data_IF_410894569574
#
_entry.id   IF_410894569574
#
_cell.length_a   1.000
_cell.length_b   1.000
_cell.length_c   1.000
_cell.angle_alpha   90.00
_cell.angle_beta   90.00
_cell.angle_gamma   90.00
#
_symmetry.space_group_name_H-M   'P 1'
#
loop_
_entity.id
_entity.type
_entity.pdbx_description
1 polymer ?
#
# COMPACT_ATOMS: atom_id res chain seq x y z
N UNK A 1 2.82 -15.74 79.64
CA UNK A 1 2.98 -16.92 79.04
C UNK A 1 3.30 -16.86 77.85
N UNK A 2 4.03 -16.47 76.52
CA UNK A 2 5.11 -17.76 76.45
C UNK A 2 4.19 -18.82 75.34
N UNK A 3 4.92 -19.20 73.96
CA UNK A 3 5.95 -19.41 74.16
C UNK A 3 6.15 -19.74 72.33
N UNK A 4 7.05 -19.17 71.68
CA UNK A 4 8.21 -19.47 70.63
C UNK A 4 7.60 -20.41 69.70
N UNK A 5 7.97 -20.18 68.35
CA UNK A 5 8.56 -20.74 67.01
C UNK A 5 8.30 -22.43 67.33
N UNK A 6 8.86 -22.76 65.83
CA UNK A 6 9.11 -23.11 64.73
C UNK A 6 9.01 -23.49 62.95
N UNK A 7 9.94 -22.47 62.85
CA UNK A 7 10.46 -23.38 61.25
C UNK A 7 10.58 -24.35 60.68
N UNK A 8 10.55 -24.66 59.80
CA UNK A 8 10.77 -25.65 58.36
C UNK A 8 10.35 -25.43 57.02
N UNK A 9 11.10 -25.33 55.99
CA UNK A 9 12.39 -24.80 55.66
C UNK A 9 12.65 -25.39 54.09
N UNK A 10 12.64 -24.11 53.17
CA UNK A 10 13.34 -23.74 51.98
C UNK A 10 14.02 -22.88 51.32
N UNK A 11 15.43 -23.03 50.62
CA UNK A 11 16.49 -22.22 50.83
C UNK A 11 16.50 -21.46 49.92
N UNK A 12 16.73 -20.23 49.52
CA UNK A 12 17.38 -18.97 48.69
C UNK A 12 18.75 -19.61 47.83
N UNK A 13 18.43 -18.94 46.64
CA UNK A 13 19.20 -18.44 45.66
C UNK A 13 19.46 -17.02 45.29
N UNK A 14 20.05 -16.28 46.09
CA UNK A 14 20.70 -15.04 45.53
C UNK A 14 21.65 -14.98 44.26
N UNK A 15 21.87 -13.96 43.80
CA UNK A 15 23.11 -13.55 43.02
C UNK A 15 23.03 -11.87 42.35
N UNK A 16 23.36 -10.79 42.32
CA UNK A 16 23.85 -9.67 42.58
C UNK A 16 23.54 -8.74 41.82
N UNK A 17 23.12 -7.38 42.37
CA UNK A 17 23.13 -6.19 42.25
C UNK A 17 24.60 -5.56 41.67
N UNK A 18 25.31 -5.76 40.13
CA UNK A 18 26.29 -5.28 40.34
C UNK A 18 26.06 -3.83 39.49
N UNK A 19 25.69 -3.04 40.47
CA UNK A 19 25.30 -1.10 39.76
C UNK A 19 26.40 -0.16 40.53
N UNK A 20 27.58 -0.68 41.01
CA UNK A 20 28.48 0.37 42.14
C UNK A 20 29.92 -0.17 41.84
N UNK A 21 31.18 0.13 40.53
CA UNK A 21 32.30 0.05 40.10
C UNK A 21 32.44 0.49 39.07
N UNK A 22 32.42 1.73 38.63
CA UNK A 22 33.03 2.35 37.63
C UNK A 22 33.11 3.90 37.69
N UNK A 23 33.92 4.36 38.91
CA UNK A 23 34.61 5.83 38.87
C UNK A 23 35.65 5.00 39.05
N UNK A 24 36.52 5.39 38.10
CA UNK A 24 38.07 5.43 37.54
C UNK A 24 38.28 5.27 36.31
N UNK A 25 39.26 6.82 35.89
CA UNK A 25 39.38 6.73 34.70
C UNK A 25 38.74 7.56 33.82
N UNK A 26 38.68 8.71 34.30
CA UNK A 26 38.44 10.02 32.61
C UNK A 26 38.51 11.54 33.71
N UNK A 27 40.30 11.64 33.80
CA UNK A 27 40.41 13.44 34.22
C UNK A 27 40.25 13.89 32.88
N UNK A 28 39.39 15.54 33.29
CA UNK A 28 38.79 16.39 31.96
C UNK A 28 37.60 16.18 31.24
N UNK A 29 36.78 16.32 31.84
CA UNK A 29 35.17 16.35 31.05
C UNK A 29 34.63 17.45 32.08
N UNK A 30 34.30 18.92 31.60
CA UNK A 30 33.07 19.94 32.52
C UNK A 30 32.12 19.19 32.14
N UNK A 31 31.60 18.66 33.21
CA UNK A 31 30.21 18.20 33.74
C UNK A 31 29.39 19.40 33.73
N UNK A 32 28.86 20.08 32.87
CA UNK A 32 28.09 20.90 33.07
C UNK A 32 26.66 20.49 33.78
N UNK A 33 26.42 21.12 34.74
CA UNK A 33 25.81 20.55 35.74
C UNK A 33 24.66 20.62 35.48
N UNK A 34 23.95 18.61 35.22
CA UNK A 34 22.53 18.54 34.70
C UNK A 34 22.23 18.92 36.24
N UNK A 35 21.01 19.97 36.59
CA UNK A 35 20.53 20.05 37.30
C UNK A 35 19.72 18.48 38.03
N UNK A 36 19.41 18.64 39.17
CA UNK A 36 18.68 17.33 39.94
C UNK A 36 17.95 16.66 39.71
N UNK A 37 18.03 15.74 38.84
CA UNK A 37 16.80 14.84 38.59
C UNK A 37 15.50 15.39 39.86
N UNK A 38 14.50 15.96 39.18
CA UNK A 38 12.86 16.04 40.30
C UNK A 38 12.74 15.10 40.33
N UNK A 39 12.71 14.77 41.68
CA UNK A 39 12.33 13.50 42.58
C UNK A 39 10.72 13.04 41.65
N UNK A 40 10.39 11.62 41.93
CA UNK A 40 9.35 11.43 41.10
C UNK A 40 8.02 11.63 42.19
N UNK A 41 8.47 11.34 43.34
CA UNK A 41 7.05 12.11 43.89
C UNK A 41 6.50 13.70 43.67
N UNK A 42 7.64 15.01 43.46
CA UNK A 42 7.38 15.77 42.99
C UNK A 42 6.24 16.07 41.76
N UNK A 43 6.52 14.83 40.87
CA UNK A 43 5.71 15.07 39.45
C UNK A 43 4.16 14.61 39.79
N UNK A 44 3.30 15.24 39.94
CA UNK A 44 1.91 14.43 39.61
C UNK A 44 1.61 14.28 38.36
N UNK A 45 1.73 12.43 38.21
CA UNK A 45 0.79 11.57 37.58
C UNK A 45 -0.07 12.19 36.72
N UNK A 46 -0.32 12.89 35.96
CA UNK A 46 -1.09 13.06 34.84
C UNK A 46 -1.67 11.69 34.24
N UNK A 47 -2.40 11.24 34.72
CA UNK A 47 -3.07 9.71 33.97
C UNK A 47 -3.46 9.97 32.83
N UNK A 48 -2.76 9.86 31.69
CA UNK A 48 -3.38 10.33 30.36
C UNK A 48 -4.03 8.53 30.12
N UNK A 49 -4.82 8.71 30.59
CA UNK A 49 -5.84 7.10 29.82
C UNK A 49 -6.13 7.61 28.27
N UNK A 50 -5.22 7.15 27.58
CA UNK A 50 -5.40 7.13 26.25
C UNK A 50 -7.09 6.25 26.05
N UNK A 51 -8.27 6.97 25.47
CA UNK A 51 -9.37 6.97 25.01
C UNK A 51 -9.22 5.40 24.17
N UNK A 52 -10.59 4.74 24.81
CA UNK A 52 -10.50 3.30 24.41
C UNK A 52 -10.56 3.76 22.42
N UNK A 53 -10.07 3.39 21.58
CA UNK A 53 -10.58 3.43 19.92
C UNK A 53 -11.74 3.08 19.66
N UNK A 54 -12.17 3.94 19.08
CA UNK A 54 -13.95 3.11 18.95
C UNK A 54 -13.64 2.29 17.92
N UNK A 55 -14.31 1.28 18.02
CA UNK A 55 -14.46 0.03 17.13
C UNK A 55 -14.62 0.35 16.08
N UNK A 56 -13.35 -0.10 15.06
CA UNK A 56 -13.53 0.48 13.47
C UNK A 56 -14.63 0.13 12.39
N UNK A 57 -16.02 -1.29 13.10
CA UNK A 57 -16.35 -1.66 11.98
C UNK A 57 -17.78 -1.85 12.32
N UNK A 58 -18.33 -0.83 13.80
CA UNK A 58 -19.59 -1.73 13.94
C UNK A 58 -20.66 -1.08 14.12
N UNK A 59 -20.64 -0.04 13.40
CA UNK A 59 -21.51 0.93 13.08
C UNK A 59 -22.92 1.07 12.51
N UNK A 60 -23.86 0.35 12.89
CA UNK A 60 -25.37 -0.61 12.55
C UNK A 60 -25.31 0.62 11.20
N UNK A 61 -25.19 2.01 11.07
CA UNK A 61 -25.64 2.76 10.12
C UNK A 61 -25.06 2.54 8.93
N UNK A 62 -23.90 2.37 9.33
CA UNK A 62 -22.98 1.86 7.84
C UNK A 62 -23.13 1.02 7.31
N UNK A 63 -23.49 -0.21 8.41
CA UNK A 63 -23.99 -1.96 7.50
C UNK A 63 -25.17 -1.35 7.28
N UNK A 64 -26.22 -0.73 7.13
CA UNK A 64 -27.18 -0.32 6.98
C UNK A 64 -27.12 0.11 5.26
N UNK A 65 -26.27 1.31 4.83
CA UNK A 65 -26.31 1.99 3.76
C UNK A 65 -25.25 0.29 3.06
N UNK A 66 -24.50 0.22 3.44
CA UNK A 66 -24.05 -1.06 2.75
C UNK A 66 -24.99 -2.07 2.16
N UNK A 67 -25.65 -2.54 2.91
CA UNK A 67 -26.33 -3.48 2.53
C UNK A 67 -27.53 -2.83 1.51
N UNK A 68 -28.27 -1.73 1.62
CA UNK A 68 -29.29 -0.83 0.99
C UNK A 68 -29.06 -0.09 -0.70
N UNK A 69 -27.59 0.57 -0.18
CA UNK A 69 -27.40 1.08 -1.52
C UNK A 69 -26.27 0.51 -1.90
N UNK A 70 -25.29 -0.33 -1.54
CA UNK A 70 -24.29 -0.70 -1.89
C UNK A 70 -24.34 -2.11 -2.36
N UNK A 71 -25.54 -2.98 -2.95
CA UNK A 71 -25.63 -4.31 -3.13
C UNK A 71 -25.44 -5.19 -2.76
N UNK A 72 -26.17 -5.31 -1.61
CA UNK A 72 -26.44 -6.38 -0.55
C UNK A 72 -24.91 -7.21 -0.05
N UNK A 73 -24.25 -6.80 0.32
CA UNK A 73 -22.38 -6.99 1.13
C UNK A 73 -23.58 -8.06 1.82
N UNK A 74 -23.08 -9.18 2.42
CA UNK A 74 -23.31 -10.34 3.21
C UNK A 74 -21.78 -10.55 4.23
N UNK A 75 -21.98 -10.57 5.38
CA UNK A 75 -20.83 -10.78 6.26
C UNK A 75 -20.37 -12.29 5.63
N UNK A 76 -18.93 -12.21 6.04
CA UNK A 76 -18.16 -13.34 4.97
C UNK A 76 -18.37 -14.74 4.94
N UNK A 77 -19.60 -15.38 3.53
CA UNK A 77 -20.15 -16.14 3.28
C UNK A 77 -19.67 -16.52 1.86
N UNK A 78 -19.05 -17.85 1.63
CA UNK A 78 -19.02 -18.65 0.04
C UNK A 78 -19.85 -17.83 -1.13
N UNK A 79 -19.39 -16.78 -1.77
CA UNK A 79 -20.37 -16.53 -2.81
C UNK A 79 -20.05 -16.87 -4.29
N UNK A 80 -21.38 -17.23 -4.76
CA UNK A 80 -21.72 -16.91 -6.12
C UNK A 80 -21.00 -15.45 -7.21
N UNK A 81 -20.41 -15.72 -8.23
CA UNK A 81 -19.63 -14.63 -8.82
C UNK A 81 -21.58 -14.24 -9.73
N UNK A 82 -21.51 -12.71 -9.25
CA UNK A 82 -22.27 -11.78 -10.16
C UNK A 82 -21.71 -11.79 -11.78
N UNK A 83 -22.63 -12.18 -12.56
CA UNK A 83 -22.47 -12.14 -13.89
C UNK A 83 -22.27 -10.84 -14.57
N UNK A 84 -20.67 -10.57 -15.28
CA UNK A 84 -20.16 -9.50 -16.03
C UNK A 84 -19.10 -9.61 -14.64
N UNK A 85 -18.96 -9.76 -13.50
CA UNK A 85 -17.58 -9.55 -13.48
C UNK A 85 -16.34 -11.20 -13.20
N UNK A 86 -15.53 -11.48 -13.81
CA UNK A 86 -14.66 -12.09 -13.67
C UNK A 86 -14.31 -13.23 -12.22
N UNK A 87 -14.28 -12.60 -11.22
CA UNK A 87 -13.50 -13.11 -10.02
C UNK A 87 -13.67 -12.35 -9.11
N UNK A 88 -14.15 -13.10 -7.78
CA UNK A 88 -14.71 -12.53 -6.39
C UNK A 88 -14.02 -11.35 -5.68
N UNK A 89 -12.72 -11.42 -5.94
CA UNK A 89 -11.75 -10.25 -5.99
C UNK A 89 -12.24 -8.99 -6.83
N UNK A 90 -12.67 -9.40 -8.00
CA UNK A 90 -12.97 -7.86 -8.62
C UNK A 90 -14.31 -7.40 -8.01
N UNK A 91 -15.14 -8.11 -8.09
CA UNK A 91 -16.66 -7.60 -7.04
C UNK A 91 -16.50 -6.84 -5.69
N UNK A 92 -15.31 -7.47 -5.04
CA UNK A 92 -14.47 -6.75 -3.65
C UNK A 92 -14.05 -5.37 -4.62
N UNK A 93 -13.23 -5.36 -4.96
CA UNK A 93 -12.78 -3.92 -5.46
C UNK A 93 -13.70 -2.83 -6.25
N UNK A 94 -14.95 -3.75 -7.06
CA UNK A 94 -16.16 -3.15 -7.51
C UNK A 94 -16.67 -1.74 -5.97
N UNK A 95 -17.04 -2.79 -4.83
CA UNK A 95 -17.71 -2.53 -3.55
C UNK A 95 -16.72 -1.50 -2.88
N UNK A 96 -15.81 -1.47 -2.85
CA UNK A 96 -14.72 -0.19 -2.12
C UNK A 96 -14.47 0.77 -2.85
N UNK A 97 -14.82 0.94 -4.34
CA UNK A 97 -15.25 2.10 -5.06
C UNK A 97 -16.08 2.71 -4.70
N UNK A 98 -17.07 2.36 -4.52
CA UNK A 98 -18.28 2.70 -4.28
C UNK A 98 -19.00 3.03 -2.98
N UNK A 99 -18.13 2.65 -2.22
CA UNK A 99 -17.87 3.08 -0.24
C UNK A 99 -17.48 4.34 -0.61
N UNK A 100 -16.01 3.97 -1.21
CA UNK A 100 -15.11 5.42 -1.43
C UNK A 100 -15.64 6.68 -1.70
N UNK A 101 -16.49 6.32 -2.96
CA UNK A 101 -17.09 7.63 -3.71
C UNK A 101 -17.94 8.12 -2.97
N UNK A 102 -19.26 7.28 -1.81
CA UNK A 102 -20.04 7.74 -1.03
C UNK A 102 -19.00 8.78 -0.23
N UNK A 103 -17.65 7.91 0.53
CA UNK A 103 -17.24 9.04 1.35
C UNK A 103 -16.07 10.04 1.19
N UNK A 104 -15.77 9.97 -0.11
CA UNK A 104 -14.87 10.75 -0.71
C UNK A 104 -15.24 12.47 0.22
N UNK A 105 -16.03 13.28 -0.20
CA UNK A 105 -16.26 14.42 0.83
C UNK A 105 -16.13 14.74 1.48
N UNK A 106 -16.97 13.78 2.84
CA UNK A 106 -16.47 13.35 4.23
C UNK A 106 -15.12 13.21 4.33
N UNK A 107 -14.30 12.11 4.26
CA UNK A 107 -13.01 12.07 4.25
C UNK A 107 -12.12 13.43 4.04
N UNK A 108 -12.73 13.83 2.87
CA UNK A 108 -11.84 15.16 2.49
C UNK A 108 -11.85 16.79 3.56
N UNK A 109 -13.28 16.67 3.99
CA UNK A 109 -12.74 17.54 5.41
C UNK A 109 -12.73 17.20 5.91
N UNK A 110 -12.60 16.13 6.30
CA UNK A 110 -12.26 15.65 7.83
C UNK A 110 -10.47 15.61 7.92
N UNK A 111 -9.90 15.17 6.53
CA UNK A 111 -8.61 15.66 6.39
C UNK A 111 -8.05 16.74 6.41
N UNK A 112 -8.88 17.82 5.47
CA UNK A 112 -8.57 19.15 6.36
C UNK A 112 -8.17 19.42 7.57
N UNK A 113 -9.55 19.07 8.26
CA UNK A 113 -9.59 19.41 9.60
C UNK A 113 -8.00 19.27 10.44
N UNK A 114 -8.39 17.85 10.08
CA UNK A 114 -6.79 17.37 10.97
C UNK A 114 -5.55 17.44 10.63
N UNK A 115 -5.37 18.47 9.62
CA UNK A 115 -4.27 18.73 8.67
C UNK A 115 -4.04 20.05 8.94
N UNK A 116 -4.79 21.20 9.68
CA UNK A 116 -4.97 22.66 9.88
C UNK A 116 -4.00 22.84 10.86
N UNK A 117 -3.31 23.44 11.08
CA UNK A 117 -2.13 24.19 11.70
C UNK A 117 -2.58 24.97 12.91
N UNK A 118 -4.00 25.54 12.63
CA UNK A 118 -4.16 26.78 13.34
C UNK A 118 -5.23 26.49 14.04
N UNK A 119 -5.88 25.38 13.90
CA UNK A 119 -7.11 24.77 14.79
C UNK A 119 -6.17 24.32 16.37
N UNK A 120 -7.23 24.16 17.86
CA UNK A 120 -6.55 24.01 18.43
C UNK A 120 -6.51 22.39 18.32
N UNK A 121 -5.76 21.52 19.23
CA UNK A 121 -5.48 20.08 19.00
C UNK A 121 -6.48 19.31 19.06
N UNK A 122 -7.34 19.59 19.98
CA UNK A 122 -8.62 19.04 20.49
C UNK A 122 -9.58 18.46 19.46
N UNK A 123 -9.72 19.97 17.99
CA UNK A 123 -10.59 19.60 16.94
C UNK A 123 -9.71 18.49 15.81
N UNK A 124 -8.12 18.63 16.15
CA UNK A 124 -7.88 17.81 15.46
C UNK A 124 -7.87 16.30 15.56
N UNK A 125 -7.75 15.82 17.32
CA UNK A 125 -7.77 14.75 17.35
C UNK A 125 -9.39 14.01 17.47
N UNK A 126 -10.44 14.96 17.64
CA UNK A 126 -11.72 14.69 17.27
C UNK A 126 -12.02 14.21 16.00
N UNK A 127 -11.50 15.03 15.00
CA UNK A 127 -11.26 14.81 13.46
C UNK A 127 -10.79 13.48 13.14
N UNK A 128 -9.32 12.83 13.69
CA UNK A 128 -8.95 12.05 13.64
C UNK A 128 -9.31 10.67 14.22
N UNK A 129 -10.34 10.65 15.48
CA UNK A 129 -11.29 9.83 15.86
C UNK A 129 -12.67 9.68 15.14
N UNK A 130 -13.27 10.60 14.30
CA UNK A 130 -14.51 10.57 13.11
C UNK A 130 -13.55 10.16 11.92
N UNK A 131 -12.56 10.43 11.58
CA UNK A 131 -11.74 9.04 10.30
C UNK A 131 -11.79 8.09 10.80
N UNK A 132 -11.00 7.47 12.13
CA UNK A 132 -11.25 6.41 12.35
C UNK A 132 -12.01 5.53 12.46
N UNK A 133 -13.23 6.37 12.81
CA UNK A 133 -15.07 5.60 12.98
C UNK A 133 -15.16 5.00 11.66
N UNK A 134 -15.17 5.62 10.43
CA UNK A 134 -15.71 5.58 9.17
C UNK A 134 -14.81 3.96 8.75
N UNK A 135 -16.13 3.15 7.92
CA UNK A 135 -15.53 1.80 6.92
C UNK A 135 -14.32 2.02 6.44
N UNK A 136 -13.44 0.87 7.14
CA UNK A 136 -12.22 0.76 6.56
C UNK A 136 -12.06 0.73 4.87
N UNK A 137 -13.44 0.45 4.24
CA UNK A 137 -13.35 0.31 2.70
C UNK A 137 -13.17 2.01 1.87
N UNK A 138 -13.82 2.69 2.72
CA UNK A 138 -14.10 4.14 2.28
C UNK A 138 -12.56 4.67 1.79
N UNK A 139 -11.63 4.49 2.72
CA UNK A 139 -10.11 4.60 2.25
C UNK A 139 -9.58 4.26 0.67
N UNK A 140 -9.24 5.63 0.13
CA UNK A 140 -9.00 5.75 -1.38
C UNK A 140 -7.72 4.76 -1.71
N UNK A 141 -6.61 4.51 -0.21
CA UNK A 141 -5.44 3.68 -0.34
C UNK A 141 -6.01 2.08 -0.96
N UNK A 142 -6.74 1.77 -0.45
CA UNK A 142 -7.35 0.19 -0.70
C UNK A 142 -7.95 0.01 -2.35
N UNK A 143 -8.08 1.09 -2.67
CA UNK A 143 -8.44 0.89 -4.31
C UNK A 143 -7.39 0.48 -4.94
N UNK A 144 -7.31 -0.77 -6.29
CA UNK A 144 -6.53 -1.50 -6.97
C UNK A 144 -6.98 -1.14 -8.39
N UNK A 145 -5.88 -0.79 -9.07
CA UNK A 145 -6.35 -0.64 -10.48
C UNK A 145 -6.34 -2.05 -11.49
N UNK A 146 -7.16 -2.53 -11.68
CA UNK A 146 -7.31 -4.00 -12.43
C UNK A 146 -7.76 -4.27 -13.68
N UNK A 147 -7.21 -5.16 -14.27
CA UNK A 147 -8.22 -5.00 -15.77
C UNK A 147 -9.45 -5.38 -15.37
N UNK A 148 -10.38 -4.70 -16.26
CA UNK A 148 -11.50 -5.23 -16.35
C UNK A 148 -11.97 -6.14 -17.11
N UNK A 149 -10.92 -6.85 -18.16
CA UNK A 149 -11.68 -7.96 -18.52
C UNK A 149 -10.97 -9.55 -17.70
N UNK A 150 -10.07 -9.29 -17.53
CA UNK A 150 -9.40 -10.44 -16.36
C UNK A 150 -9.50 -10.48 -15.01
N UNK A 151 -9.40 -9.44 -14.01
CA UNK A 151 -9.33 -8.94 -13.20
C UNK A 151 -8.15 -9.10 -12.83
N UNK A 152 -6.67 -8.92 -13.45
CA UNK A 152 -5.34 -9.22 -13.25
C UNK A 152 -4.84 -8.31 -12.41
N UNK A 153 -4.31 -7.94 -11.12
CA UNK A 153 -4.39 -6.97 -10.22
C UNK A 153 -2.67 -6.14 -10.98
N UNK A 154 -1.58 -6.66 -11.18
CA UNK A 154 -0.43 -5.98 -11.99
C UNK A 154 -0.71 -5.82 -13.35
N UNK A 155 -0.01 -5.18 -13.55
CA UNK A 155 0.87 -4.54 -15.14
C UNK A 155 -0.33 -4.51 -15.90
N UNK A 156 -1.34 -3.31 -15.28
CA UNK A 156 -2.58 -2.93 -16.04
C UNK A 156 -2.28 -1.47 -16.89
N UNK A 157 -2.35 -1.24 -17.62
CA UNK A 157 -2.41 0.13 -18.34
C UNK A 157 -3.27 0.96 -18.25
N UNK A 158 -3.09 2.16 -17.21
CA UNK A 158 -4.04 2.94 -16.23
C UNK A 158 -5.00 3.42 -17.63
N UNK A 159 -3.95 4.01 -18.83
CA UNK A 159 -5.13 4.99 -19.72
C UNK A 159 -5.93 3.98 -20.58
N UNK A 160 -6.15 2.26 -20.68
CA UNK A 160 -7.10 1.57 -20.80
C UNK A 160 -7.44 0.65 -19.97
N UNK A 161 -7.08 0.47 -18.79
CA UNK A 161 -7.23 -0.08 -17.91
C UNK A 161 -7.28 -1.55 -18.10
N UNK A 162 -7.06 -2.08 -18.51
CA UNK A 162 -6.37 -3.67 -19.10
C UNK A 162 -4.96 -4.20 -18.60
N UNK A 163 -4.53 -5.56 -18.97
CA UNK A 163 -3.71 -5.90 -18.28
C UNK A 163 -2.27 -6.09 -19.39
N UNK A 164 -1.73 -6.35 -19.25
CA UNK A 164 -0.53 -5.87 -20.43
C UNK A 164 -0.65 -6.66 -21.59
N UNK A 165 -1.27 -7.98 -21.11
CA UNK A 165 -1.46 -9.35 -21.81
C UNK A 165 -2.53 -9.12 -22.56
N UNK A 166 -3.76 -9.11 -22.35
CA UNK A 166 -4.81 -8.65 -23.24
C UNK A 166 -4.67 -7.66 -23.62
N UNK A 167 -4.01 -6.40 -23.66
CA UNK A 167 -3.41 -5.14 -24.13
C UNK A 167 -2.77 -5.11 -25.25
N UNK A 168 -1.77 -6.19 -25.48
CA UNK A 168 -0.90 -6.71 -26.48
C UNK A 168 -1.69 -7.60 -27.33
N UNK A 169 -2.34 -8.46 -26.86
CA UNK A 169 -3.71 -9.74 -27.66
C UNK A 169 -4.60 -8.37 -28.52
N UNK A 170 -5.20 -7.48 -27.34
CA UNK A 170 -5.81 -6.85 -28.66
C UNK A 170 -5.15 -5.66 -29.44
N UNK A 171 -4.00 -5.71 -29.31
CA UNK A 171 -3.01 -4.86 -30.16
C UNK A 171 -2.43 -5.49 -31.32
N UNK A 172 -2.22 -7.10 -31.18
CA UNK A 172 -1.90 -7.58 -32.18
C UNK A 172 -2.97 -8.09 -33.22
N UNK A 173 -4.26 -8.39 -32.67
CA UNK A 173 -5.46 -8.80 -33.53
C UNK A 173 -5.84 -7.07 -34.00
N UNK A 174 -5.35 -6.13 -33.97
CA UNK A 174 -5.64 -4.57 -34.61
C UNK A 174 -7.07 -3.88 -33.88
N UNK A 175 -7.38 -4.68 -32.59
CA UNK A 175 -8.58 -4.16 -32.14
C UNK A 175 -8.49 -2.84 -31.57
N UNK A 176 -7.30 -1.92 -31.14
CA UNK A 176 -6.97 -1.07 -30.41
C UNK A 176 -6.90 -0.13 -31.49
N UNK A 177 -7.42 0.96 -31.99
CA UNK A 177 -7.04 2.15 -33.24
C UNK A 177 -6.12 3.06 -32.96
N UNK A 178 -5.10 3.19 -34.21
CA UNK A 178 -3.82 3.64 -33.94
C UNK A 178 -2.67 2.86 -32.80
N UNK A 179 -2.77 2.07 -32.20
CA UNK A 179 -1.74 1.02 -31.58
C UNK A 179 -1.01 0.19 -33.12
N UNK A 180 0.19 0.55 -33.43
CA UNK A 180 1.15 0.05 -34.23
C UNK A 180 2.04 -0.35 -33.22
N UNK A 181 3.33 -1.44 -34.04
CA UNK A 181 4.11 -1.94 -33.51
C UNK A 181 4.97 -0.55 -33.60
N UNK A 182 5.66 -0.42 -32.46
CA UNK A 182 6.92 0.77 -32.49
C UNK A 182 8.01 0.02 -33.18
N UNK A 183 7.85 0.53 -34.55
CA UNK A 183 9.53 0.12 -35.32
C UNK A 183 10.03 1.49 -35.03
N UNK A 184 11.39 1.61 -34.81
CA UNK A 184 12.45 2.64 -34.36
C UNK A 184 13.13 2.26 -35.72
N UNK A 185 13.15 3.36 -36.52
CA UNK A 185 14.13 3.18 -37.94
C UNK A 185 15.56 3.33 -37.33
N UNK A 186 16.41 2.88 -36.61
CA UNK A 186 17.71 2.99 -36.79
C UNK A 186 18.10 2.67 -38.12
N UNK A 187 19.01 3.20 -38.55
CA UNK A 187 19.68 2.97 -39.99
C UNK A 187 20.58 1.19 -38.98
N UNK A 188 20.14 0.35 -38.61
CA UNK A 188 20.71 -0.39 -38.15
C UNK A 188 21.03 -1.17 -39.74
N UNK A 189 22.45 -1.24 -39.81
CA UNK A 189 22.82 -2.31 -40.59
C UNK A 189 22.14 -3.85 -39.97
N UNK A 190 21.66 -4.47 -41.14
CA UNK A 190 21.62 -5.86 -40.49
C UNK A 190 22.28 -6.40 -39.41
N UNK A 191 22.10 -7.34 -38.34
CA UNK A 191 22.84 -7.91 -37.92
C UNK A 191 23.94 -8.42 -38.75
N UNK A 192 24.35 -8.91 -39.70
CA UNK A 192 25.00 -8.86 -40.86
C UNK A 192 25.74 -7.50 -41.05
N UNK A 193 27.00 -7.37 -41.05
CA UNK A 193 27.78 -6.69 -41.50
C UNK A 193 27.93 -5.88 -42.52
N UNK A 194 26.65 -6.69 -43.59
CA UNK A 194 26.85 -6.10 -45.34
C UNK A 194 25.10 -6.10 -46.04
N UNK A 195 24.35 -5.93 -45.20
CA UNK A 195 23.34 -5.66 -45.69
C UNK A 195 22.55 -4.87 -44.99
N UNK A 196 21.99 -3.26 -46.08
CA UNK A 196 21.79 -2.54 -45.50
C UNK A 196 19.53 -2.52 -45.49
N UNK A 197 19.28 -1.69 -43.92
CA UNK A 197 17.99 -2.44 -44.25
C UNK A 197 17.59 -0.54 -43.45
N UNK A 198 16.21 0.08 -44.41
CA UNK A 198 15.27 -0.71 -45.26
C UNK A 198 15.87 -1.54 -46.81
N UNK A 199 15.67 -2.10 -47.71
CA UNK A 199 16.11 -3.06 -48.92
C UNK A 199 16.12 -1.45 -49.41
N UNK A 200 17.41 -1.33 -50.49
CA UNK A 200 17.63 0.10 -51.12
C UNK A 200 16.10 -0.02 -52.56
N UNK A 201 15.80 1.11 -52.50
CA UNK A 201 14.75 1.00 -53.44
C UNK A 201 14.83 0.84 -55.38
N UNK A 202 16.26 0.45 -55.22
CA UNK A 202 17.12 0.16 -56.73
C UNK A 202 16.86 -1.02 -57.10
N UNK A 203 16.74 -2.35 -55.70
CA UNK A 203 16.56 -3.65 -55.91
C UNK A 203 15.17 -4.31 -55.60
N UNK A 204 14.63 -4.97 -56.96
CA UNK A 204 13.77 -5.95 -56.73
C UNK A 204 13.34 -6.78 -55.31
N UNK A 205 12.75 -6.44 -54.68
CA UNK A 205 12.05 -7.55 -53.02
C UNK A 205 12.59 -8.80 -53.46
N UNK A 206 12.47 -9.40 -54.30
CA UNK A 206 12.85 -10.97 -54.61
C UNK A 206 14.14 -11.09 -54.62
N UNK A 207 15.12 -9.94 -54.97
CA UNK A 207 16.51 -10.39 -55.17
C UNK A 207 17.08 -10.37 -53.87
N UNK A 208 16.58 -9.53 -53.08
CA UNK A 208 17.02 -8.98 -51.59
C UNK A 208 16.80 -10.07 -50.94
N UNK A 209 15.58 -10.72 -51.25
CA UNK A 209 15.24 -12.40 -50.28
C UNK A 209 16.50 -12.97 -50.35
N UNK A 210 16.65 -13.17 -51.81
CA UNK A 210 17.23 -13.72 -52.40
C UNK A 210 19.02 -13.97 -51.80
N UNK A 211 19.42 -12.81 -52.06
CA UNK A 211 20.83 -12.43 -51.01
C UNK A 211 20.99 -12.69 -49.81
N UNK A 212 19.42 -12.44 -49.36
CA UNK A 212 19.90 -12.49 -47.96
C UNK A 212 19.25 -14.42 -47.38
N UNK A 213 19.27 -14.91 -48.15
CA UNK A 213 19.16 -16.36 -47.52
C UNK A 213 20.53 -16.60 -48.37
N UNK A 214 21.14 -16.03 -49.64
CA UNK A 214 22.79 -16.91 -49.87
C UNK A 214 23.31 -16.04 -49.11
N UNK A 215 23.55 -15.05 -47.94
CA UNK A 215 24.55 -14.48 -47.38
C UNK A 215 25.58 -13.24 -48.29
N UNK A 216 24.83 -13.24 -49.37
CA UNK A 216 25.50 -12.13 -50.14
C UNK A 216 25.79 -10.87 -49.84
N UNK A 217 27.01 -9.75 -49.51
CA UNK A 217 26.71 -8.68 -49.33
C UNK A 217 26.45 -7.46 -50.12
N UNK A 218 25.38 -5.89 -49.85
CA UNK A 218 25.28 -5.12 -50.61
C UNK A 218 26.61 -4.70 -50.97
N UNK A 219 26.57 -4.14 -52.24
CA UNK A 219 27.61 -3.76 -53.27
C UNK A 219 27.49 -2.32 -53.15
#
# INVERSE_FOLDING_TARGET
>A
MLILDMSSFGPIILKPNLNGLINGLCNGMRLLSIPPAIPSKILYERQIMPDKTPAHHNNPEVEKLLREELCDYPPYSSRKIRHGFQNAIMVRDYKRRQVAAHFCNLRTRLNAIRKNTILPQEIQDLATLHISSLPRDSNWTRILSRCVVTSRRRGCKTRWKVSHIMWRKYADYNRMSGVLWGCWGSHTRSVRRHMLWPPPRKIPISDYIRRYYENLADV
#
